data_IF_582408439853
#
_entry.id   IF_582408439853
#
_cell.length_a   1.000
_cell.length_b   1.000
_cell.length_c   1.000
_cell.angle_alpha   90.00
_cell.angle_beta   90.00
_cell.angle_gamma   90.00
#
_symmetry.space_group_name_H-M   'P 1'
#
loop_
_entity.id
_entity.type
_entity.pdbx_description
1 polymer ?
#
# COMPACT_ATOMS: atom_id res chain seq x y z
N UNK A 1 5.33 -13.62 8.35
CA UNK A 1 5.82 -13.80 6.54
C UNK A 1 5.85 -12.37 6.27
N UNK A 2 6.53 -12.36 5.25
CA UNK A 2 7.02 -11.16 4.58
C UNK A 2 5.86 -10.75 3.58
N UNK A 3 5.08 -9.77 3.21
CA UNK A 3 4.38 -9.68 1.98
C UNK A 3 4.64 -8.53 1.33
N UNK A 4 4.72 -8.32 0.22
CA UNK A 4 4.55 -7.42 -1.05
C UNK A 4 3.13 -6.91 -1.31
N UNK A 5 2.71 -5.41 -0.83
CA UNK A 5 1.71 -4.89 -0.79
C UNK A 5 1.70 -3.56 -2.01
N UNK A 6 0.70 -3.84 -3.08
CA UNK A 6 1.60 -3.05 -4.26
C UNK A 6 -0.25 -2.18 -3.95
N UNK A 7 0.70 -0.90 -4.26
CA UNK A 7 -0.97 0.25 -3.94
C UNK A 7 -0.89 1.52 -5.26
N UNK A 8 -1.94 2.18 -5.34
CA UNK A 8 -2.65 2.80 -6.26
C UNK A 8 -2.54 4.03 -5.53
N UNK A 9 -1.87 5.33 -5.86
CA UNK A 9 -2.14 6.70 -4.97
C UNK A 9 -2.71 7.44 -6.01
N UNK A 10 -3.53 7.67 -6.07
CA UNK A 10 -4.65 9.59 -6.70
C UNK A 10 -4.21 10.40 -6.35
N UNK A 11 -3.38 11.23 -6.91
CA UNK A 11 -2.79 12.69 -6.04
C UNK A 11 -3.52 13.64 -7.49
N UNK A 12 -3.38 14.80 -7.25
CA UNK A 12 -3.87 16.23 -7.89
C UNK A 12 -3.20 15.90 -9.62
N UNK A 13 -1.81 15.78 -9.30
CA UNK A 13 -1.11 15.69 -10.36
C UNK A 13 -0.89 14.20 -11.10
N UNK A 14 -1.83 13.32 -10.70
CA UNK A 14 -1.98 11.92 -11.62
C UNK A 14 -1.93 10.84 -10.25
N UNK A 15 -1.47 9.73 -11.05
CA UNK A 15 -1.47 8.08 -10.87
C UNK A 15 -0.61 7.95 -10.36
N UNK A 16 -0.11 7.49 -9.05
CA UNK A 16 1.60 7.05 -8.79
C UNK A 16 0.81 5.75 -8.03
N UNK A 17 2.04 4.79 -8.37
CA UNK A 17 2.08 3.31 -7.88
C UNK A 17 3.00 3.03 -7.32
N UNK A 18 2.78 2.40 -5.95
CA UNK A 18 3.69 2.38 -4.65
C UNK A 18 3.50 0.80 -4.24
N UNK A 19 4.42 0.74 -3.66
CA UNK A 19 4.82 -0.73 -3.09
C UNK A 19 5.38 -1.07 -1.89
N UNK A 20 4.80 -1.68 -0.65
CA UNK A 20 5.39 -1.83 0.54
C UNK A 20 5.92 -2.94 1.18
N UNK A 21 6.65 -3.22 1.59
CA UNK A 21 7.11 -4.70 2.67
C UNK A 21 6.06 -4.41 3.62
N UNK A 22 5.24 -5.74 4.28
CA UNK A 22 4.36 -6.03 5.50
C UNK A 22 4.97 -7.41 5.72
N UNK A 23 5.85 -7.32 7.26
CA UNK A 23 5.29 -8.20 7.89
C UNK A 23 3.63 -8.89 8.95
N UNK A 24 3.24 -9.96 8.73
CA UNK A 24 2.51 -10.35 9.06
C UNK A 24 2.66 -12.07 9.70
N UNK A 25 1.53 -12.30 10.96
CA UNK A 25 1.66 -13.74 11.04
C UNK A 25 0.59 -14.72 10.47
N UNK A 26 -0.48 -13.42 9.61
CA UNK A 26 -1.39 -14.28 8.76
C UNK A 26 -1.24 -13.69 7.04
N UNK A 27 -2.12 -14.28 6.22
CA UNK A 27 -2.01 -13.87 5.14
C UNK A 27 -2.92 -12.57 5.04
N UNK A 28 -2.36 -11.56 4.87
CA UNK A 28 -3.34 -10.19 4.58
C UNK A 28 -3.91 -9.86 3.30
N UNK A 29 -5.29 -9.50 3.41
CA UNK A 29 -6.11 -9.06 2.44
C UNK A 29 -5.78 -7.81 2.00
N UNK A 30 -5.94 -7.89 0.20
CA UNK A 30 -6.78 -5.64 0.00
C UNK A 30 -7.50 -5.34 1.26
N UNK A 31 -8.41 -5.62 1.68
CA UNK A 31 -8.78 -4.63 3.00
C UNK A 31 -8.55 -5.02 4.43
N UNK A 32 -7.67 -5.35 4.20
CA UNK A 32 -7.07 -5.66 5.92
C UNK A 32 -6.61 -3.91 6.54
N UNK A 33 -6.97 -3.33 7.44
CA UNK A 33 -6.79 -2.65 7.89
C UNK A 33 -5.15 -2.05 7.54
N UNK A 34 -4.68 -3.05 8.67
CA UNK A 34 -3.14 -3.01 8.60
C UNK A 34 -2.44 -2.65 7.31
N UNK A 35 -2.45 -3.68 6.12
CA UNK A 35 -2.30 -3.71 5.16
C UNK A 35 -2.82 -2.04 4.52
N UNK A 36 -4.22 -1.29 4.76
CA UNK A 36 -4.24 -0.19 4.57
C UNK A 36 -3.43 1.51 5.17
N UNK A 37 -3.27 0.52 5.97
CA UNK A 37 -2.38 1.56 7.43
C UNK A 37 -0.64 1.85 6.72
N UNK A 38 -0.29 0.77 6.34
CA UNK A 38 1.02 0.56 5.84
C UNK A 38 1.01 1.10 4.04
N UNK A 39 0.79 0.89 3.95
CA UNK A 39 -0.04 1.62 2.08
C UNK A 39 0.23 3.50 2.37
N UNK A 40 -0.74 3.62 3.21
CA UNK A 40 -1.39 4.77 3.58
C UNK A 40 0.24 5.61 4.27
N UNK A 41 0.90 5.13 5.56
CA UNK A 41 2.39 5.22 5.62
C UNK A 41 3.38 5.63 4.53
N UNK A 42 3.60 4.80 3.96
CA UNK A 42 4.08 4.82 2.82
C UNK A 42 4.26 5.95 2.01
N UNK A 43 2.75 6.00 1.87
CA UNK A 43 2.59 6.84 0.51
C UNK A 43 2.29 7.95 1.17
N UNK A 44 2.42 8.53 2.11
CA UNK A 44 2.48 10.08 3.10
C UNK A 44 3.91 10.52 2.41
N UNK A 45 4.91 9.87 2.11
CA UNK A 45 6.04 10.67 1.37
C UNK A 45 5.58 11.27 -0.02
N UNK A 46 4.82 10.47 -0.48
CA UNK A 46 3.67 11.17 -1.75
C UNK A 46 2.82 12.39 -1.14
N UNK A 47 2.25 12.09 -0.39
CA UNK A 47 0.83 13.16 0.20
C UNK A 47 1.58 14.83 0.57
N UNK A 48 2.69 15.03 -0.06
CA UNK A 48 2.59 16.69 0.17
C UNK A 48 1.90 17.31 -0.77
N UNK A 49 1.30 16.89 -1.63
CA UNK A 49 0.06 17.08 -2.39
C UNK A 49 -1.12 17.06 -2.33
N UNK A 50 -1.64 16.55 -1.30
CA UNK A 50 -3.39 16.05 -0.93
C UNK A 50 -3.87 14.97 -1.89
N UNK A 51 -3.41 13.49 -1.20
CA UNK A 51 -4.06 12.46 -1.96
C UNK A 51 -5.51 12.36 -1.99
N UNK A 52 -6.15 12.16 -3.42
CA UNK A 52 -7.62 12.13 -3.24
C UNK A 52 -8.32 10.79 -2.99
N UNK A 53 -6.83 9.85 -2.64
CA UNK A 53 -7.42 8.12 -2.19
C UNK A 53 -6.43 7.16 -2.38
N UNK A 54 -6.20 5.91 -1.92
CA UNK A 54 -4.83 4.93 -2.32
C UNK A 54 -6.23 3.80 -2.21
N UNK A 55 -5.81 3.21 -3.11
CA UNK A 55 -6.30 1.70 -3.37
C UNK A 55 -4.96 0.80 -3.18
N UNK A 56 -5.06 -0.16 -2.78
CA UNK A 56 -4.40 -1.83 -2.82
C UNK A 56 -5.01 -2.30 -3.97
N UNK A 57 -3.81 -2.52 -4.99
CA UNK A 57 -4.03 -3.45 -6.12
C UNK A 57 -3.70 -4.90 -6.05
N UNK A 58 -2.86 -5.31 -4.88
CA UNK A 58 -2.32 -6.83 -4.76
C UNK A 58 -1.16 -6.54 -3.35
N UNK A 59 -1.58 -7.90 -2.84
CA UNK A 59 -0.92 -8.51 -1.63
C UNK A 59 -0.64 -9.77 -1.86
N UNK A 60 0.89 -9.85 -2.57
CA UNK A 60 1.54 -11.07 -2.73
C UNK A 60 2.50 -11.72 -1.55
N UNK A 61 2.98 -12.69 -1.15
CA UNK A 61 3.73 -13.49 -0.19
C UNK A 61 5.05 -12.99 -1.03
N UNK A 62 5.95 -12.83 -0.27
CA UNK A 62 7.19 -12.76 -0.38
C UNK A 62 7.93 -14.07 0.12
N UNK A 63 7.73 -14.92 -0.76
CA UNK A 63 8.73 -16.01 -0.56
C UNK A 63 10.19 -16.16 -0.95
N UNK A 64 10.89 -15.95 0.00
CA UNK A 64 12.04 -15.65 -0.03
C UNK A 64 13.15 -17.26 -0.52
#
# INVERSE_FOLDING_TARGET
MKFLICYECRTGNGLFSGQVEFESAQEPTTTDQAVIEAALKDSVRFHASGAGGLSITSVSLVAH
#
